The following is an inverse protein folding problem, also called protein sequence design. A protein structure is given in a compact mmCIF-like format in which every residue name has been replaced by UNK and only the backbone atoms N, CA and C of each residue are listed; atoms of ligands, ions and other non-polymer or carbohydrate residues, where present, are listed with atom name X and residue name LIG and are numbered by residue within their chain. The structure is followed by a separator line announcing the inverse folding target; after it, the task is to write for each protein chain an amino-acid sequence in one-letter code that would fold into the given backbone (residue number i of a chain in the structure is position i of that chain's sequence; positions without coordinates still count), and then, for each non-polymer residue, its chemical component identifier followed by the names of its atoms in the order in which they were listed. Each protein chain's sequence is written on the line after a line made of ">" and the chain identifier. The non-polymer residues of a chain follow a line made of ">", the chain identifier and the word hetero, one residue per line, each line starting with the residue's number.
data_IF_784937034356
#
_entry.id   IF_784937034356
#
_cell.length_a   1.000
_cell.length_b   1.000
_cell.length_c   1.000
_cell.angle_alpha   90.00
_cell.angle_beta   90.00
_cell.angle_gamma   90.00
#
_symmetry.space_group_name_H-M   'P 1'
#
loop_
_entity.id
_entity.type
_entity.pdbx_description
1 polymer ?
#
# COMPACT_ATOMS: atom_id res chain seq x y z
N UNK A 1 -14.09 25.99 -8.88
CA UNK A 1 -12.68 26.59 -8.88
C UNK A 1 -12.27 25.68 -7.60
N UNK A 2 -13.55 25.40 -6.90
CA UNK A 2 -13.11 24.39 -5.30
C UNK A 2 -12.72 22.66 -5.59
N UNK A 3 -13.57 21.95 -6.41
CA UNK A 3 -13.70 20.59 -6.74
C UNK A 3 -12.28 20.01 -7.34
N UNK A 4 -11.48 20.48 -7.39
CA UNK A 4 -9.86 20.19 -8.51
C UNK A 4 -9.34 19.98 -7.42
N UNK A 5 -9.00 21.17 -6.27
CA UNK A 5 -8.30 20.72 -5.26
C UNK A 5 -8.43 20.20 -4.43
N UNK A 6 -9.88 19.61 -3.95
CA UNK A 6 -10.57 19.36 -3.30
C UNK A 6 -10.35 17.42 -3.18
N UNK A 7 -10.29 17.14 -4.71
CA UNK A 7 -9.92 15.74 -5.06
C UNK A 7 -8.48 15.47 -4.73
N UNK A 8 -7.45 16.03 -4.72
CA UNK A 8 -6.37 15.82 -4.23
C UNK A 8 -5.88 15.89 -2.94
N UNK A 9 -6.54 16.87 -2.07
CA UNK A 9 -6.66 16.79 -0.60
C UNK A 9 -7.20 15.53 0.18
N UNK A 10 -8.54 15.17 -0.65
CA UNK A 10 -8.59 14.01 -0.08
C UNK A 10 -7.78 12.63 -0.65
N UNK A 11 -7.36 12.26 -1.68
CA UNK A 11 -5.77 11.48 -2.08
C UNK A 11 -5.17 11.64 -0.84
N UNK A 12 -4.77 12.78 -0.33
CA UNK A 12 -3.36 12.80 0.44
C UNK A 12 -4.03 11.98 1.79
N UNK A 13 -5.01 12.72 2.26
CA UNK A 13 -5.77 11.91 3.56
C UNK A 13 -6.52 10.55 3.41
N UNK A 14 -6.28 10.01 2.16
CA UNK A 14 -6.90 8.62 2.29
C UNK A 14 -5.64 7.86 1.88
N UNK A 15 -4.37 8.50 1.56
CA UNK A 15 -2.93 7.81 1.83
C UNK A 15 -2.56 7.99 3.19
N UNK A 16 -2.77 8.67 3.90
CA UNK A 16 -2.68 8.73 5.13
C UNK A 16 -2.95 7.62 6.17
N UNK A 17 -4.42 7.88 5.76
CA UNK A 17 -5.05 6.61 6.82
C UNK A 17 -4.83 5.29 6.25
N UNK A 18 -3.43 4.97 5.45
CA UNK A 18 -3.12 3.48 4.84
C UNK A 18 -1.81 3.51 5.41
N UNK A 19 -0.76 4.46 5.92
CA UNK A 19 0.52 4.87 6.29
C UNK A 19 0.50 4.61 8.08
N UNK A 20 1.12 4.11 8.54
CA UNK A 20 1.87 3.66 10.17
C UNK A 20 2.92 5.31 10.28
N UNK A 21 2.37 6.30 10.76
CA UNK A 21 3.51 7.16 11.16
C UNK A 21 4.19 7.88 9.88
N UNK A 22 4.56 9.11 10.40
CA UNK A 22 4.62 10.51 9.64
C UNK A 22 6.10 10.39 9.25
N UNK A 23 7.35 9.78 10.02
CA UNK A 23 8.66 9.90 9.53
C UNK A 23 9.60 9.38 8.53
N UNK A 24 8.72 9.02 7.70
CA UNK A 24 9.03 8.04 6.02
C UNK A 24 9.19 9.13 5.31
N UNK A 25 9.95 8.31 4.26
CA UNK A 25 9.51 9.15 2.66
C UNK A 25 8.33 8.88 2.17
N UNK A 26 7.99 9.65 1.44
CA UNK A 26 7.03 9.98 0.06
C UNK A 26 7.31 10.26 -1.16
N UNK A 27 7.06 9.32 -2.23
CA UNK A 27 7.47 9.80 -3.56
C UNK A 27 5.64 10.00 -4.24
N UNK A 28 5.73 11.61 -4.80
CA UNK A 28 4.54 11.83 -5.55
C UNK A 28 4.77 11.84 -7.21
N UNK A 29 3.78 10.81 -7.31
CA UNK A 29 4.26 10.34 -9.14
C UNK A 29 2.85 11.49 -10.17
N UNK A 30 3.27 12.32 -10.29
CA UNK A 30 1.93 12.85 -11.80
C UNK A 30 2.24 14.38 -12.00
N UNK A 31 2.88 15.12 -11.09
CA UNK A 31 3.60 16.36 -10.81
C UNK A 31 2.47 17.40 -10.85
N UNK A 32 1.26 17.12 -10.79
CA UNK A 32 0.05 17.78 -10.71
C UNK A 32 -0.82 18.15 -10.05
N UNK A 33 0.64 17.87 -8.39
CA UNK A 33 -0.89 18.59 -7.23
C UNK A 33 -0.11 19.95 -7.12
N UNK A 34 -1.57 20.40 -6.36
CA UNK A 34 -1.12 21.88 -6.36
C UNK A 34 -0.28 22.18 -5.20
N UNK A 35 0.42 23.43 -5.04
CA UNK A 35 1.09 23.77 -4.22
C UNK A 35 0.46 23.23 -2.79
N UNK A 36 -0.71 24.12 -2.30
CA UNK A 36 -1.21 23.85 -0.78
C UNK A 36 -1.16 22.28 -0.64
N UNK A 37 -1.44 21.45 -1.51
CA UNK A 37 -1.40 19.65 -1.20
C UNK A 37 0.36 19.38 -1.66
N UNK A 38 0.93 20.07 -2.01
CA UNK A 38 2.39 19.31 -1.56
C UNK A 38 3.02 20.03 -0.15
N UNK A 39 2.53 21.72 0.18
CA UNK A 39 3.01 22.08 1.06
C UNK A 39 2.53 20.87 2.46
N UNK A 40 1.37 20.45 2.25
CA UNK A 40 0.73 19.55 3.44
C UNK A 40 1.20 18.13 3.37
N UNK A 41 1.72 17.81 2.06
CA UNK A 41 2.35 16.15 2.07
C UNK A 41 3.60 16.45 2.97
N UNK A 42 4.78 17.12 2.47
CA UNK A 42 5.80 17.78 2.86
C UNK A 42 6.05 18.28 4.65
N UNK A 43 4.79 18.73 5.13
CA UNK A 43 4.60 19.10 6.22
C UNK A 43 5.12 17.58 7.33
N UNK A 44 4.16 16.55 6.17
CA UNK A 44 4.12 15.53 7.13
C UNK A 44 5.00 14.31 7.39
N UNK A 45 5.48 14.22 5.62
CA UNK A 45 6.99 13.27 6.01
C UNK A 45 7.78 14.06 5.65
N UNK A 46 8.80 12.92 6.23
CA UNK A 46 10.21 13.90 6.01
C UNK A 46 10.98 14.06 5.44
N UNK A 47 10.82 13.28 4.03
CA UNK A 47 11.42 13.16 2.62
C UNK A 47 10.14 13.31 2.01
N UNK A 48 10.34 14.05 0.90
CA UNK A 48 9.35 14.05 -0.23
C UNK A 48 9.62 14.39 -0.90
N UNK A 49 9.88 13.19 -2.35
CA UNK A 49 10.11 13.86 -3.74
C UNK A 49 8.75 14.13 -4.65
N UNK A 50 8.64 14.81 -5.41
CA UNK A 50 7.89 15.19 -6.43
C UNK A 50 8.41 15.12 -7.74
N UNK A 51 7.52 15.04 -9.23
CA UNK A 51 7.96 15.52 -10.29
C UNK A 51 7.98 14.59 -11.35
N UNK A 52 7.33 13.32 -11.47
CA UNK A 52 7.58 12.28 -11.99
C UNK A 52 6.74 12.40 -13.32
N UNK A 53 6.61 12.98 -14.16
CA UNK A 53 5.94 13.01 -15.05
C UNK A 53 6.20 11.73 -16.18
N UNK A 54 4.95 11.38 -16.62
CA UNK A 54 5.14 9.83 -17.52
C UNK A 54 5.99 10.66 -18.95
N UNK A 55 6.03 11.47 -19.24
CA UNK A 55 7.14 12.05 -20.66
C UNK A 55 8.30 13.00 -19.78
N UNK A 56 9.06 13.21 -20.21
CA UNK A 56 10.30 13.87 -20.40
C UNK A 56 9.81 15.80 -21.40
N UNK A 57 8.75 15.60 -21.60
CA UNK A 57 8.12 16.79 -22.75
C UNK A 57 6.89 17.00 -21.91
N UNK A 58 6.51 16.49 -20.98
CA UNK A 58 4.72 17.17 -20.07
C UNK A 58 5.03 18.58 -19.42
N UNK A 59 4.56 19.89 -19.76
CA UNK A 59 5.01 20.96 -19.40
C UNK A 59 5.10 21.10 -17.98
N UNK A 60 5.75 21.72 -17.33
CA UNK A 60 5.72 22.33 -16.04
C UNK A 60 4.41 22.98 -15.54
N UNK A 61 4.37 22.90 -14.29
CA UNK A 61 3.62 23.52 -13.47
C UNK A 61 4.27 24.92 -13.44
N UNK A 62 3.95 26.03 -13.73
CA UNK A 62 4.76 27.11 -13.49
C UNK A 62 5.15 28.01 -12.08
N UNK A 63 4.83 26.65 -11.35
CA UNK A 63 4.81 27.59 -9.75
C UNK A 63 5.18 26.36 -8.84
N UNK A 64 6.75 26.13 -9.16
CA UNK A 64 7.52 25.44 -8.28
C UNK A 64 8.77 26.42 -7.61
N UNK A 65 8.49 27.09 -6.06
CA UNK A 65 9.24 27.64 -5.77
C UNK A 65 10.66 27.00 -5.09
N UNK A 66 11.86 27.68 -5.09
CA UNK A 66 13.27 26.92 -5.58
C UNK A 66 13.40 26.80 -3.60
N UNK A 67 12.33 27.48 -2.41
CA UNK A 67 12.88 27.50 -1.29
C UNK A 67 11.75 26.21 -0.60
N UNK A 68 10.81 25.41 -1.51
CA UNK A 68 9.82 24.44 -1.34
C UNK A 68 10.39 23.28 -0.51
N UNK A 69 9.86 22.32 0.47
CA UNK A 69 10.55 21.71 1.76
C UNK A 69 10.63 20.42 0.78
N UNK A 70 10.68 20.28 -0.50
CA UNK A 70 10.29 18.60 -1.22
C UNK A 70 11.17 18.77 -2.53
N UNK A 71 11.54 17.83 -2.80
CA UNK A 71 12.71 17.96 -3.94
C UNK A 71 11.78 17.42 -4.92
N UNK A 72 12.36 18.39 -6.30
CA UNK A 72 11.32 18.10 -7.33
C UNK A 72 12.78 17.37 -8.25
N UNK A 73 12.22 16.25 -9.11
CA UNK A 73 12.95 15.81 -9.98
C UNK A 73 11.85 15.02 -10.74
N UNK A 74 12.55 15.27 -12.61
CA UNK A 74 11.98 14.94 -13.38
C UNK A 74 12.49 13.51 -13.92
N UNK A 75 11.84 12.45 -14.11
CA UNK A 75 12.29 11.36 -14.72
C UNK A 75 10.84 10.49 -15.26
N UNK A 76 11.13 9.39 -15.62
CA UNK A 76 9.68 8.23 -16.60
C UNK A 76 9.32 7.66 -15.30
N UNK A 77 8.34 7.21 -14.92
CA UNK A 77 8.03 6.78 -13.92
C UNK A 77 8.22 5.15 -14.17
N UNK A 78 8.42 4.75 -15.24
CA UNK A 78 8.70 3.51 -16.15
C UNK A 78 10.00 2.94 -15.56
N UNK A 79 11.08 3.98 -15.11
CA UNK A 79 12.61 4.26 -14.75
C UNK A 79 13.10 4.91 -13.15
N UNK A 80 12.43 4.66 -12.01
CA UNK A 80 12.42 5.21 -11.24
C UNK A 80 14.26 5.76 -11.26
N UNK A 81 14.72 6.69 -10.78
CA UNK A 81 16.06 6.59 -10.61
C UNK A 81 16.29 6.68 -8.78
N UNK A 82 15.85 5.72 -8.36
CA UNK A 82 16.07 5.30 -6.69
C UNK A 82 16.83 4.32 -6.51
N UNK A 83 16.91 3.86 -5.24
CA UNK A 83 17.60 2.73 -5.23
C UNK A 83 16.59 1.82 -4.79
N UNK A 84 16.75 0.63 -4.83
CA UNK A 84 15.42 -0.03 -3.79
C UNK A 84 14.88 0.17 -2.44
N UNK A 85 13.91 0.31 -2.06
CA UNK A 85 13.30 0.51 -0.81
C UNK A 85 14.02 2.11 -0.15
N UNK A 86 13.50 2.99 -1.39
CA UNK A 86 13.87 4.45 -0.42
C UNK A 86 12.65 4.73 0.10
N UNK A 87 11.47 4.56 -0.58
CA UNK A 87 10.02 5.06 -0.01
C UNK A 87 8.90 4.30 1.18
N UNK A 88 8.62 4.53 2.22
CA UNK A 88 7.36 4.15 3.02
C UNK A 88 6.63 4.67 2.07
N UNK A 89 5.79 5.52 0.95
CA UNK A 89 4.33 5.57 0.87
C UNK A 89 4.91 6.19 -0.77
N UNK A 90 3.89 5.76 -1.80
CA UNK A 90 3.61 6.45 -3.16
C UNK A 90 2.53 7.04 -3.19
N UNK A 91 2.11 8.06 -4.21
CA UNK A 91 1.38 8.96 -3.98
C UNK A 91 1.20 9.14 -5.79
N UNK A 92 0.08 8.47 -6.15
CA UNK A 92 0.11 9.21 -7.65
C UNK A 92 -1.41 9.41 -7.94
N UNK A 93 -1.86 10.57 -8.65
CA UNK A 93 -3.17 11.07 -8.95
C UNK A 93 -2.94 11.94 -10.58
N UNK A 94 -4.02 10.99 -11.17
CA UNK A 94 -4.22 11.04 -12.60
C UNK A 94 -3.42 11.21 -13.35
N UNK A 95 -2.27 10.21 -12.87
CA UNK A 95 -1.09 9.93 -13.71
C UNK A 95 -1.09 8.43 -14.85
N UNK A 96 -1.95 7.88 -14.20
CA UNK A 96 -1.99 6.36 -14.50
C UNK A 96 -2.65 6.28 -15.73
N UNK A 97 -3.43 7.49 -16.35
CA UNK A 97 -3.79 7.32 -17.25
C UNK A 97 -3.13 8.11 -18.93
N UNK A 98 -1.58 8.31 -18.54
CA UNK A 98 -0.46 8.76 -19.11
C UNK A 98 0.26 7.71 -19.21
N UNK A 99 0.84 6.90 -18.27
CA UNK A 99 1.67 5.59 -18.81
C UNK A 99 1.27 4.55 -19.71
N UNK A 100 2.46 4.84 -20.52
CA UNK A 100 2.04 3.63 -21.58
C UNK A 100 2.71 1.93 -21.05
N UNK A 101 3.65 2.04 -20.37
CA UNK A 101 3.79 0.37 -19.65
C UNK A 101 3.42 0.28 -17.91
N UNK A 102 2.26 0.12 -18.16
CA UNK A 102 1.59 -0.01 -16.39
C UNK A 102 2.40 -1.34 -16.37
N UNK A 103 2.74 -1.87 -16.36
CA UNK A 103 3.15 -3.19 -16.00
C UNK A 103 4.56 -3.03 -15.11
N UNK A 104 5.38 -2.42 -15.93
CA UNK A 104 6.64 -1.94 -15.79
C UNK A 104 6.65 -0.68 -14.55
N UNK A 105 5.92 0.33 -14.96
CA UNK A 105 5.50 0.97 -13.92
C UNK A 105 5.02 0.40 -12.13
N UNK A 106 4.34 -0.38 -12.36
CA UNK A 106 3.74 -1.05 -11.14
C UNK A 106 5.58 -1.78 -10.24
N UNK A 107 6.10 -3.00 -11.13
CA UNK A 107 6.82 -3.10 -10.78
C UNK A 107 8.41 -1.99 -10.21
N UNK A 108 8.61 -1.06 -11.30
CA UNK A 108 9.28 0.27 -9.94
C UNK A 108 8.81 0.44 -8.71
N UNK A 109 7.44 0.71 -8.97
CA UNK A 109 6.47 1.14 -7.51
C UNK A 109 7.09 0.06 -6.63
N UNK A 110 6.59 -1.09 -6.66
CA UNK A 110 7.50 -2.30 -5.99
C UNK A 110 9.02 -2.18 -5.62
N UNK A 111 9.69 -2.01 -6.39
CA UNK A 111 10.94 -1.79 -6.28
C UNK A 111 11.35 -0.87 -5.70
N UNK A 112 10.91 0.51 -5.71
CA UNK A 112 11.45 1.76 -4.51
C UNK A 112 10.60 1.91 -3.50
N UNK A 113 9.61 1.35 -3.21
CA UNK A 113 8.84 0.85 -1.79
C UNK A 113 9.27 -0.06 -0.69
N UNK A 114 10.07 0.50 0.26
CA UNK A 114 9.65 -0.82 1.48
C UNK A 114 9.09 -1.66 1.98
N UNK A 115 9.55 -2.97 2.48
CA UNK A 115 8.51 -3.70 2.90
C UNK A 115 7.56 -3.56 3.66
N UNK A 116 6.13 -3.70 3.31
CA UNK A 116 5.10 -2.35 4.06
C UNK A 116 4.37 -1.44 3.72
N UNK A 117 5.82 -0.77 3.04
CA UNK A 117 5.13 0.51 1.94
C UNK A 117 3.59 0.59 1.23
N UNK A 118 3.47 1.43 1.20
CA UNK A 118 1.69 1.78 0.45
C UNK A 118 2.04 2.40 -0.63
N UNK A 119 1.49 1.77 -1.79
CA UNK A 119 0.99 2.79 -2.85
C UNK A 119 -0.31 3.16 -2.96
N UNK A 120 -0.90 4.48 -3.21
CA UNK A 120 -2.17 5.02 -3.39
C UNK A 120 -2.16 5.22 -4.95
N UNK A 121 -3.34 5.11 -5.67
CA UNK A 121 -3.64 6.10 -6.80
C UNK A 121 -4.77 5.83 -6.82
N UNK A 122 -5.06 7.31 -7.62
CA UNK A 122 -6.55 7.94 -7.79
C UNK A 122 -6.84 8.41 -8.95
N UNK A 123 -7.56 7.71 -10.63
CA UNK A 123 -7.12 8.10 -11.89
C UNK A 123 -8.48 7.70 -12.03
N UNK A 124 -8.42 8.08 -13.22
CA UNK A 124 -9.95 8.09 -14.54
C UNK A 124 -9.13 7.32 -15.48
N UNK A 125 -9.93 6.22 -15.99
CA UNK A 125 -9.69 5.22 -17.24
C UNK A 125 -10.47 5.78 -18.50
N UNK A 126 -9.24 6.95 -19.31
CA UNK A 126 -9.76 7.06 -20.03
C UNK A 126 -11.12 6.67 -21.11
N UNK A 127 -10.70 5.75 -21.74
CA UNK A 127 -11.11 5.02 -22.81
C UNK A 127 -12.14 4.18 -21.94
N UNK A 128 -12.36 3.98 -20.80
CA UNK A 128 -13.74 3.53 -20.49
C UNK A 128 -14.76 4.63 -19.47
N UNK A 129 -14.71 5.94 -19.91
CA UNK A 129 -15.79 6.60 -19.60
C UNK A 129 -15.94 7.94 -20.71
N UNK A 130 -17.09 8.52 -20.57
CA UNK A 130 -17.49 9.17 -21.76
C UNK A 130 -16.96 10.44 -21.91
N UNK A 131 -16.93 10.84 -20.59
CA UNK A 131 -15.76 12.17 -20.89
C UNK A 131 -14.64 11.95 -21.24
N UNK A 132 -13.22 12.47 -22.05
CA UNK A 132 -12.37 11.89 -22.56
C UNK A 132 -11.20 12.74 -21.62
N UNK A 133 -11.21 12.44 -19.51
CA UNK A 133 -10.89 13.45 -19.06
C UNK A 133 -9.97 14.24 -18.75
N UNK A 134 -8.93 14.23 -20.10
CA UNK A 134 -7.78 14.67 -20.21
C UNK A 134 -7.15 15.61 -21.27
N UNK A 135 -7.85 15.66 -21.99
CA UNK A 135 -7.41 16.24 -23.37
C UNK A 135 -7.66 17.83 -23.14
N UNK A 136 -6.30 18.31 -23.41
CA UNK A 136 -6.19 20.18 -23.12
C UNK A 136 -5.61 19.81 -24.62
N UNK A 137 -6.54 20.79 -25.32
CA UNK A 137 -6.20 21.53 -26.62
C UNK A 137 -5.83 22.76 -26.61
N UNK A 138 -4.43 23.20 -26.93
CA UNK A 138 -3.91 24.56 -27.27
C UNK A 138 -3.58 25.02 -28.40
N UNK A 139 -4.23 26.44 -28.70
CA UNK A 139 -3.81 27.29 -29.77
C UNK A 139 -3.53 28.64 -29.60
N UNK A 140 -2.41 29.10 -29.36
CA UNK A 140 -2.23 30.21 -28.76
C UNK A 140 -2.54 30.11 -27.46
N UNK A 141 -3.47 31.59 -27.58
CA UNK A 141 -4.16 31.89 -26.05
C UNK A 141 -5.25 31.53 -26.35
N UNK A 142 -5.96 30.42 -27.17
CA UNK A 142 -7.25 29.21 -26.81
C UNK A 142 -6.88 28.21 -26.30
N UNK A 143 -7.47 27.74 -25.58
CA UNK A 143 -7.73 26.43 -24.88
C UNK A 143 -9.18 25.39 -25.27
N UNK A 144 -8.92 24.68 -25.47
CA UNK A 144 -10.29 23.48 -25.22
C UNK A 144 -9.88 22.71 -23.60
N UNK A 145 -10.39 22.87 -22.27
CA UNK A 145 -9.74 21.82 -21.63
C UNK A 145 -11.48 20.88 -21.39
N UNK A 146 -10.96 19.50 -21.24
CA UNK A 146 -12.26 18.38 -21.15
C UNK A 146 -12.76 17.93 -19.79
N UNK A 147 -12.01 18.45 -19.06
CA UNK A 147 -12.52 18.24 -17.47
C UNK A 147 -13.22 19.44 -16.58
N UNK A 148 -12.76 20.88 -17.49
CA UNK A 148 -13.24 21.79 -16.99
C UNK A 148 -14.81 22.04 -17.76
N UNK A 149 -15.97 22.46 -16.60
CA UNK A 149 -17.26 22.17 -16.65
C UNK A 149 -17.63 24.06 -17.87
N UNK A 150 -18.42 23.58 -18.48
CA UNK A 150 -18.77 24.43 -20.21
C UNK A 150 -17.42 24.95 -21.28
N UNK A 151 -16.27 23.91 -20.90
CA UNK A 151 -15.49 23.95 -21.98
C UNK A 151 -14.85 22.94 -22.37
N UNK A 152 -15.54 21.75 -22.44
CA UNK A 152 -15.86 20.41 -23.44
C UNK A 152 -16.40 20.87 -24.80
N UNK A 153 -15.79 20.85 -25.75
CA UNK A 153 -16.80 21.00 -26.97
C UNK A 153 -16.63 19.61 -27.98
N UNK A 154 -16.97 18.50 -26.66
CA UNK A 154 -17.17 17.48 -27.45
C UNK A 154 -18.46 16.54 -26.72
N UNK A 155 -18.96 16.22 -27.11
CA UNK A 155 -20.24 15.16 -26.79
C UNK A 155 -19.81 14.07 -26.10
N UNK A 156 -20.22 13.46 -25.03
CA UNK A 156 -20.08 12.06 -24.55
C UNK A 156 -19.85 11.24 -25.60
N UNK A 157 -18.79 10.14 -25.26
CA UNK A 157 -18.43 8.92 -25.96
C UNK A 157 -17.53 9.25 -27.34
N UNK A 158 -18.15 10.46 -27.93
CA UNK A 158 -17.74 10.61 -29.44
C UNK A 158 -16.19 10.42 -29.90
N UNK A 159 -15.54 10.36 -29.10
CA UNK A 159 -13.88 10.43 -28.58
C UNK A 159 -13.42 8.62 -29.28
N UNK A 160 -14.24 8.03 -28.90
CA UNK A 160 -14.21 6.58 -29.02
C UNK A 160 -15.55 5.52 -30.18
N UNK A 161 -16.32 6.63 -30.29
CA UNK A 161 -17.48 6.18 -31.48
C UNK A 161 -16.83 6.89 -32.53
N UNK A 162 -16.75 8.06 -33.04
CA UNK A 162 -16.29 8.64 -34.19
C UNK A 162 -15.21 8.66 -34.65
N UNK A 163 -14.96 8.85 -36.59
CA UNK A 163 -13.79 8.63 -36.94
C UNK A 163 -13.05 10.03 -36.83
N UNK A 164 -11.77 10.61 -37.02
CA UNK A 164 -11.49 11.56 -37.24
C UNK A 164 -12.29 12.65 -38.26
N UNK A 165 -12.65 11.91 -39.72
CA UNK A 165 -13.12 13.00 -40.47
C UNK A 165 -14.86 13.48 -39.79
N UNK A 166 -15.54 12.32 -39.24
CA UNK A 166 -16.77 12.78 -38.52
C UNK A 166 -16.41 13.97 -37.18
N UNK A 167 -15.42 13.69 -36.13
CA UNK A 167 -15.27 14.80 -35.67
C UNK A 167 -14.50 16.23 -35.81
N UNK A 168 -13.97 15.97 -37.21
CA UNK A 168 -13.63 17.31 -37.61
C UNK A 168 -14.80 17.82 -38.42
N UNK A 169 -15.41 17.08 -39.18
CA UNK A 169 -16.68 17.76 -39.51
C UNK A 169 -17.83 18.04 -38.22
N UNK A 170 -17.93 18.06 -37.24
CA UNK A 170 -18.47 18.28 -36.32
C UNK A 170 -17.38 19.32 -35.53
N UNK A 171 -16.89 19.46 -35.38
CA UNK A 171 -15.66 20.68 -34.58
C UNK A 171 -16.00 21.99 -35.63
N UNK A 172 -16.07 21.35 -36.99
CA UNK A 172 -16.21 22.91 -37.99
C UNK A 172 -17.51 23.18 -37.94
N UNK A 173 -18.45 22.47 -37.41
CA UNK A 173 -19.71 22.99 -37.07
C UNK A 173 -20.13 24.33 -35.90
N UNK A 174 -19.31 24.44 -35.45
CA UNK A 174 -18.86 25.77 -34.73
C UNK A 174 -18.82 25.59 -33.07
N UNK A 175 -18.88 24.41 -32.45
CA UNK A 175 -18.67 24.17 -30.89
C UNK A 175 -17.27 24.79 -29.92
N UNK A 176 -16.09 24.95 -31.09
CA UNK A 176 -15.15 25.94 -30.81
C UNK A 176 -14.22 26.47 -31.52
N UNK A 177 -12.91 27.19 -31.61
CA UNK A 177 -12.23 27.55 -32.37
C UNK A 177 -11.64 27.31 -33.41
N UNK A 178 -11.98 27.44 -34.81
CA UNK A 178 -11.14 26.41 -35.82
C UNK A 178 -10.01 26.24 -35.47
N UNK A 179 -9.01 26.82 -34.98
CA UNK A 179 -7.34 26.95 -34.75
C UNK A 179 -7.39 25.82 -33.97
N UNK A 180 -8.56 25.08 -32.87
CA UNK A 180 -8.13 24.04 -31.66
C UNK A 180 -8.45 22.91 -32.53
N UNK A 181 -9.29 23.02 -34.00
CA UNK A 181 -10.04 21.25 -34.76
C UNK A 181 -8.69 20.40 -34.49
N UNK A 182 -7.76 20.80 -35.30
CA UNK A 182 -6.28 19.69 -35.62
C UNK A 182 -5.95 19.34 -34.25
N UNK A 183 -5.53 20.38 -33.45
CA UNK A 183 -5.31 19.78 -32.17
C UNK A 183 -6.06 19.02 -31.41
N UNK A 184 -7.27 18.94 -31.45
CA UNK A 184 -7.98 18.16 -30.67
C UNK A 184 -8.13 16.49 -31.19
N UNK A 185 -8.29 16.65 -32.36
CA UNK A 185 -7.87 15.52 -33.72
C UNK A 185 -6.62 14.75 -32.99
N UNK A 186 -5.06 15.38 -33.51
CA UNK A 186 -4.26 14.60 -33.04
C UNK A 186 -4.11 14.77 -31.36
N UNK A 187 -4.84 15.46 -30.39
CA UNK A 187 -4.48 14.58 -29.14
C UNK A 187 -5.64 13.25 -28.89
N UNK A 188 -7.13 12.88 -29.65
CA UNK A 188 -7.94 12.20 -29.37
C UNK A 188 -6.96 11.15 -30.07
N UNK A 189 -6.87 11.20 -31.29
CA UNK A 189 -6.29 9.86 -32.12
C UNK A 189 -4.96 9.81 -32.19
N UNK A 190 -4.23 10.64 -32.11
CA UNK A 190 -2.93 10.28 -32.47
C UNK A 190 -1.47 10.80 -31.55
N UNK A 191 -2.06 11.12 -29.85
CA UNK A 191 -1.38 11.46 -28.86
C UNK A 191 -0.85 10.04 -28.15
N UNK A 192 0.46 9.89 -27.94
CA UNK A 192 1.45 8.95 -27.37
C UNK A 192 1.33 9.29 -26.15
N UNK A 193 0.46 10.43 -25.65
CA UNK A 193 0.67 10.70 -23.98
C UNK A 193 -1.02 10.10 -23.37
N UNK A 194 -1.33 9.62 -24.36
CA UNK A 194 -2.83 8.85 -23.83
C UNK A 194 -2.87 7.28 -23.35
N UNK A 195 -3.37 6.82 -22.75
CA UNK A 195 -3.19 5.70 -22.71
C UNK A 195 -4.55 5.09 -22.97
N UNK A 196 -4.53 4.25 -23.89
CA UNK A 196 -5.98 3.84 -24.44
C UNK A 196 -6.41 2.40 -24.36
N UNK A 197 -6.13 2.46 -22.76
CA UNK A 197 -5.95 0.93 -22.12
C UNK A 197 -7.82 1.38 -21.54
N UNK A 198 -8.31 -0.19 -21.60
CA UNK A 198 -9.90 -0.20 -20.73
C UNK A 198 -9.80 -0.34 -19.28
N UNK A 199 -10.86 -0.39 -18.69
CA UNK A 199 -11.01 -0.76 -17.18
C UNK A 199 -9.92 -2.49 -17.19
N UNK A 200 -10.48 -3.21 -17.70
CA UNK A 200 -9.97 -4.51 -17.48
C UNK A 200 -8.83 -4.57 -17.72
N UNK A 201 -7.87 -3.48 -18.58
CA UNK A 201 -6.47 -3.84 -18.48
C UNK A 201 -5.93 -3.31 -17.46
N UNK A 202 -6.23 -1.90 -16.96
CA UNK A 202 -5.85 -1.73 -15.51
C UNK A 202 -6.48 -2.88 -14.44
N UNK A 203 -7.40 -3.39 -14.31
CA UNK A 203 -7.60 -4.51 -13.76
C UNK A 203 -6.53 -5.63 -13.49
N UNK A 204 -6.19 -6.29 -14.86
CA UNK A 204 -5.27 -7.28 -15.42
C UNK A 204 -4.31 -6.72 -14.83
N UNK A 205 -3.57 -5.78 -15.29
CA UNK A 205 -2.56 -5.34 -14.47
C UNK A 205 -2.07 -4.95 -13.33
N UNK A 206 -3.02 -4.63 -12.16
CA UNK A 206 -3.01 -4.65 -11.01
C UNK A 206 -2.73 -6.13 -10.01
N UNK A 207 -3.75 -6.99 -11.15
CA UNK A 207 -4.00 -8.15 -10.54
C UNK A 207 -2.15 -9.06 -10.63
N UNK A 208 -1.64 -8.40 -11.92
CA UNK A 208 -0.79 -9.43 -12.58
C UNK A 208 1.19 -8.56 -11.86
N UNK A 209 0.59 -7.70 -11.23
CA UNK A 209 2.02 -6.71 -10.10
C UNK A 209 2.09 -7.47 -8.92
N UNK A 210 3.36 -7.41 -8.13
CA UNK A 210 3.86 -7.63 -7.17
C UNK A 210 3.48 -7.28 -6.27
N UNK A 211 2.60 -6.06 -6.05
CA UNK A 211 1.94 -5.22 -5.12
C UNK A 211 0.60 -5.80 -5.00
N UNK A 212 0.39 -6.05 -3.61
CA UNK A 212 -1.01 -6.98 -2.85
C UNK A 212 -2.14 -5.59 -3.07
N UNK A 213 -3.00 -5.73 -3.84
CA UNK A 213 -3.39 -4.93 -3.79
C UNK A 213 -4.64 -4.85 -2.60
N UNK A 214 -4.95 -3.70 -2.01
CA UNK A 214 -5.70 -3.79 -0.77
C UNK A 214 -7.05 -3.14 -0.62
N UNK A 215 -7.17 -2.16 -1.61
CA UNK A 215 -8.26 -1.47 -2.33
C UNK A 215 -8.70 -1.18 -3.17
N UNK A 216 -9.51 -1.03 -3.98
CA UNK A 216 -10.29 -0.84 -5.20
C UNK A 216 -11.69 -0.59 -5.57
N UNK A 217 -11.39 0.68 -5.84
CA UNK A 217 -12.99 1.37 -5.98
C UNK A 217 -13.06 1.82 -7.45
N UNK A 218 -14.23 1.67 -7.81
CA UNK A 218 -14.80 1.58 -9.11
C UNK A 218 -15.80 3.21 -8.77
N UNK A 219 -15.36 4.06 -9.90
CA UNK A 219 -16.42 4.85 -9.30
C UNK A 219 -16.81 5.43 -10.91
N UNK A 220 -18.82 5.05 -10.77
CA UNK A 220 -19.41 5.30 -11.98
C UNK A 220 -20.47 6.30 -11.46
N UNK A 221 -20.44 7.20 -12.96
CA UNK A 221 -21.30 8.50 -12.59
C UNK A 221 -22.04 8.72 -13.68
N UNK A 222 -21.48 8.08 -14.86
CA UNK A 222 -22.28 8.18 -16.38
C UNK A 222 -22.21 7.30 -17.10
N UNK A 223 -23.41 6.30 -17.56
CA UNK A 223 -22.94 5.05 -18.79
C UNK A 223 -23.73 6.17 -19.76
N UNK A 224 -23.18 5.32 -21.13
CA UNK A 224 -23.73 5.70 -22.51
C UNK A 224 -25.02 5.44 -22.22
N UNK A 225 -25.61 6.04 -23.30
CA UNK A 225 -26.68 6.09 -23.71
C UNK A 225 -26.98 4.00 -24.57
N UNK A 226 -28.06 3.38 -24.79
CA UNK A 226 -28.39 2.39 -25.51
C UNK A 226 -27.40 2.89 -26.62
N UNK A 227 -28.21 3.23 -27.29
CA UNK A 227 -27.84 3.45 -28.90
C UNK A 227 -25.68 3.95 -29.07
N UNK A 228 -25.54 4.50 -27.78
CA UNK A 228 -23.90 4.70 -27.62
C UNK A 228 -23.26 3.29 -27.41
N UNK A 229 -23.57 2.53 -26.34
CA UNK A 229 -23.22 1.83 -26.10
C UNK A 229 -23.72 0.46 -27.27
N UNK A 230 -24.28 0.45 -27.73
CA UNK A 230 -24.48 -0.90 -28.49
C UNK A 230 -23.30 -0.17 -29.78
N UNK A 231 -23.10 0.96 -30.43
CA UNK A 231 -22.19 1.41 -31.25
C UNK A 231 -20.45 0.48 -30.21
N UNK A 232 -20.17 1.09 -29.16
CA UNK A 232 -19.18 0.64 -28.74
C UNK A 232 -18.83 -0.90 -28.56
N UNK A 233 -19.75 -1.39 -28.21
CA UNK A 233 -19.67 -2.87 -27.78
C UNK A 233 -19.58 -3.25 -29.61
N UNK A 234 -20.10 -2.74 -30.53
CA UNK A 234 -20.00 -3.30 -31.89
C UNK A 234 -18.41 -2.84 -32.36
N UNK A 235 -17.94 -1.78 -31.44
CA UNK A 235 -16.71 -1.38 -32.19
C UNK A 235 -15.13 -2.30 -30.86
N UNK A 236 -15.37 -2.50 -29.90
CA UNK A 236 -14.63 -2.64 -28.68
C UNK A 236 -15.16 -4.16 -28.24
N UNK A 237 -15.78 -4.51 -27.95
CA UNK A 237 -16.51 -5.97 -27.57
C UNK A 237 -17.49 -5.62 -26.50
N UNK A 238 -18.47 -6.61 -26.85
CA UNK A 238 -19.69 -6.88 -25.31
C UNK A 238 -19.01 -6.94 -23.63
N UNK A 239 -18.16 -7.14 -23.27
CA UNK A 239 -17.26 -7.65 -22.58
C UNK A 239 -16.27 -6.10 -21.90
N UNK A 240 -16.60 -5.41 -22.46
CA UNK A 240 -15.82 -4.08 -22.18
C UNK A 240 -16.87 -3.19 -21.60
N UNK A 241 -16.27 -2.75 -20.30
CA UNK A 241 -17.39 -1.63 -18.95
C UNK A 241 -16.75 -0.07 -19.98
N UNK A 242 -18.05 1.11 -20.16
CA UNK A 242 -17.86 1.80 -20.78
C UNK A 242 -18.30 3.15 -19.56
N UNK A 243 -18.98 2.84 -18.46
CA UNK A 243 -18.80 3.53 -17.10
C UNK A 243 -18.00 3.93 -16.23
N UNK A 244 -17.18 3.47 -16.45
CA UNK A 244 -15.89 3.98 -15.49
C UNK A 244 -15.37 5.28 -15.34
N UNK A 245 -15.26 6.35 -14.60
CA UNK A 245 -15.24 7.79 -14.50
C UNK A 245 -13.86 7.67 -13.65
N UNK A 246 -13.74 6.55 -12.84
CA UNK A 246 -12.75 6.63 -11.73
C UNK A 246 -12.06 5.32 -11.03
N UNK A 247 -10.84 5.13 -10.99
CA UNK A 247 -10.73 4.16 -10.35
C UNK A 247 -9.56 4.68 -8.94
N UNK A 248 -9.71 4.35 -7.49
CA UNK A 248 -9.23 4.32 -6.64
C UNK A 248 -8.74 3.06 -6.10
N UNK A 249 -7.13 2.71 -6.12
CA UNK A 249 -6.43 1.73 -5.64
C UNK A 249 -5.54 2.14 -4.80
N UNK A 250 -5.63 1.07 -3.66
CA UNK A 250 -4.37 1.34 -2.49
C UNK A 250 -3.80 -0.28 -2.83
N UNK A 251 -2.46 -0.50 -2.56
CA UNK A 251 -1.69 -1.26 -2.90
C UNK A 251 -0.85 -1.38 -1.57
N UNK A 252 -0.13 -2.41 -1.34
CA UNK A 252 0.70 -2.59 -0.11
C UNK A 252 1.98 -3.61 -1.00
N UNK A 253 3.23 -3.33 -0.64
CA UNK A 253 4.54 -3.60 -0.52
C UNK A 253 4.37 -5.45 0.54
N UNK A 254 4.57 -6.53 0.14
CA UNK A 254 4.52 -7.62 0.71
C UNK A 254 5.86 -7.57 1.92
N UNK A 255 5.68 -7.70 2.83
CA UNK A 255 6.71 -7.80 4.27
C UNK A 255 7.16 -8.90 4.21
N UNK A 256 8.26 -9.01 4.71
CA UNK A 256 8.97 -10.65 4.40
C UNK A 256 8.54 -11.10 6.33
N UNK A 257 8.24 -12.52 6.32
CA UNK A 257 8.03 -12.77 7.79
C UNK A 257 8.92 -11.99 8.63
N UNK A 258 10.06 -11.88 8.73
CA UNK A 258 11.05 -11.64 9.40
C UNK A 258 10.91 -9.70 9.58
N UNK A 259 10.36 -9.33 8.44
CA UNK A 259 10.19 -7.73 8.47
C UNK A 259 9.12 -7.54 9.56
N UNK A 260 7.82 -8.54 9.17
CA UNK A 260 6.73 -8.16 10.27
C UNK A 260 7.22 -8.70 12.01
N UNK A 261 7.87 -10.03 12.04
CA UNK A 261 8.13 -10.04 13.18
C UNK A 261 9.03 -8.94 14.63
N UNK A 262 9.97 -8.31 13.52
CA UNK A 262 10.40 -6.92 13.82
C UNK A 262 9.54 -6.21 14.06
N UNK A 263 8.80 -5.92 13.33
CA UNK A 263 8.01 -4.38 13.37
C UNK A 263 6.77 -4.97 14.80
N UNK A 264 6.79 -6.28 14.83
CA UNK A 264 5.67 -6.40 16.07
C UNK A 264 6.53 -6.48 17.16
N UNK A 265 7.54 -6.66 17.31
CA UNK A 265 8.47 -6.32 18.19
C UNK A 265 8.75 -4.89 18.79
N UNK A 266 8.94 -4.22 18.10
CA UNK A 266 8.84 -2.27 18.46
C UNK A 266 7.86 -1.84 18.62
N UNK A 267 6.35 -2.75 18.15
CA UNK A 267 5.06 -1.72 18.57
C UNK A 267 5.19 -2.83 20.05
N UNK A 268 5.58 -4.03 20.27
CA UNK A 268 5.49 -4.31 21.86
C UNK A 268 6.50 -3.63 22.97
N UNK A 269 7.71 -3.42 22.58
CA UNK A 269 9.01 -2.77 22.92
C UNK A 269 8.40 -1.01 23.00
N UNK A 270 7.43 -0.55 22.57
CA UNK A 270 6.71 0.90 22.37
C UNK A 270 5.78 0.39 22.96
N UNK A 271 4.52 -0.50 23.59
CA UNK A 271 3.86 -0.74 24.64
C UNK A 271 2.19 -0.38 23.73
N UNK A 272 2.21 -0.63 22.51
CA UNK A 272 1.34 -0.76 21.55
C UNK A 272 1.05 -2.14 21.11
N UNK A 273 0.71 -2.80 22.51
CA UNK A 273 0.39 -4.31 22.52
C UNK A 273 -0.81 -5.05 21.55
N UNK A 274 -2.07 -4.59 21.51
CA UNK A 274 -2.56 -5.16 20.37
C UNK A 274 -2.44 -4.75 19.28
N UNK A 275 -1.52 -4.21 18.71
CA UNK A 275 -1.01 -4.02 17.52
C UNK A 275 0.38 -4.97 17.23
N UNK A 276 0.81 -5.13 18.19
CA UNK A 276 1.64 -6.18 18.15
C UNK A 276 1.35 -7.43 18.38
N UNK A 277 0.15 -7.84 18.58
CA UNK A 277 -0.90 -8.96 18.91
C UNK A 277 -1.06 -9.40 17.25
N UNK A 278 -1.50 -8.10 16.56
CA UNK A 278 -2.10 -8.60 15.34
C UNK A 278 -1.14 -8.42 14.11
N UNK A 279 0.16 -8.34 14.89
CA UNK A 279 1.15 -8.34 13.63
C UNK A 279 1.66 -9.29 13.63
N UNK A 280 2.09 -10.05 14.90
CA UNK A 280 2.46 -11.24 15.38
C UNK A 280 1.61 -12.54 14.64
N UNK A 281 0.34 -12.45 14.63
CA UNK A 281 -0.71 -13.31 14.32
C UNK A 281 -0.35 -13.21 13.15
N UNK A 282 -0.39 -12.12 11.93
CA UNK A 282 0.01 -12.63 10.52
C UNK A 282 1.30 -13.17 10.43
N UNK A 283 2.43 -12.97 11.06
CA UNK A 283 3.52 -13.69 10.97
C UNK A 283 3.43 -15.18 10.85
N UNK A 284 2.43 -15.94 12.16
CA UNK A 284 2.26 -17.34 12.01
C UNK A 284 0.96 -17.66 10.87
N UNK A 285 0.17 -17.36 10.57
CA UNK A 285 -0.71 -17.04 9.30
C UNK A 285 0.50 -17.15 8.01
N UNK A 286 1.28 -16.53 8.02
CA UNK A 286 2.20 -16.59 6.66
C UNK A 286 3.09 -17.77 6.72
N UNK A 287 4.20 -18.15 7.87
CA UNK A 287 4.65 -18.85 8.07
C UNK A 287 4.40 -19.36 9.38
N UNK A 288 3.87 -20.65 9.42
CA UNK A 288 3.63 -21.52 10.87
C UNK A 288 4.45 -22.23 11.34
N UNK A 289 5.53 -22.20 10.67
CA UNK A 289 6.66 -22.57 11.55
C UNK A 289 7.80 -21.31 11.98
N UNK A 290 6.77 -19.92 11.95
CA UNK A 290 8.06 -19.31 12.82
C UNK A 290 8.22 -19.50 14.49
N UNK A 291 8.96 -20.40 15.03
CA UNK A 291 9.01 -20.28 16.82
C UNK A 291 8.81 -19.00 17.55
N UNK A 292 9.82 -18.09 17.34
CA UNK A 292 9.80 -16.47 17.92
C UNK A 292 8.56 -15.77 18.01
N UNK A 293 7.44 -16.09 17.04
CA UNK A 293 6.23 -15.49 16.74
C UNK A 293 5.28 -16.30 17.62
N UNK A 294 5.29 -17.55 17.91
CA UNK A 294 4.49 -18.26 18.68
C UNK A 294 4.90 -17.69 20.30
N UNK A 295 6.42 -17.61 20.79
CA UNK A 295 6.75 -16.72 21.74
C UNK A 295 6.50 -15.72 21.81
N UNK A 296 6.43 -14.56 21.26
CA UNK A 296 6.16 -13.68 21.25
C UNK A 296 4.25 -13.43 21.71
N UNK A 297 3.74 -13.97 21.01
CA UNK A 297 1.74 -14.05 21.52
C UNK A 297 2.26 -14.58 22.39
N UNK A 298 2.53 -16.00 23.08
CA UNK A 298 2.82 -16.00 24.52
C UNK A 298 3.03 -15.03 25.41
N UNK A 299 4.10 -14.54 25.17
CA UNK A 299 4.52 -13.57 26.46
C UNK A 299 3.52 -12.02 26.00
N UNK A 300 2.99 -11.60 25.02
CA UNK A 300 1.22 -10.67 24.86
C UNK A 300 0.62 -11.16 26.03
N UNK A 301 0.27 -12.66 25.62
CA UNK A 301 -0.74 -13.17 26.46
C UNK A 301 -0.32 -13.30 28.25
N UNK A 302 0.81 -13.45 28.61
CA UNK A 302 1.44 -13.36 29.78
C UNK A 302 0.57 -11.78 30.32
N UNK A 303 1.15 -10.74 29.48
CA UNK A 303 0.84 -9.49 29.79
C UNK A 303 -0.61 -8.99 30.14
N UNK A 304 -1.53 -9.94 29.35
CA UNK A 304 -2.86 -9.99 29.27
C UNK A 304 -3.83 -10.59 30.87
N UNK A 305 -2.51 -11.65 31.31
CA UNK A 305 -3.33 -12.41 32.35
C UNK A 305 -3.44 -13.69 31.94
N UNK A 306 -3.81 -13.95 31.20
CA UNK A 306 -4.02 -15.30 30.28
C UNK A 306 -2.63 -16.20 29.81
N UNK A 307 -2.50 -16.80 30.78
CA UNK A 307 -0.95 -17.27 31.47
C UNK A 307 -1.71 -18.82 30.85
N UNK A 308 -3.06 -19.38 30.52
CA UNK A 308 -2.91 -20.89 30.47
C UNK A 308 -3.16 -21.04 28.76
N UNK A 309 -3.84 -19.80 28.30
CA UNK A 309 -3.72 -19.49 26.43
C UNK A 309 -1.92 -19.30 26.33
N UNK A 310 -0.93 -18.96 27.06
CA UNK A 310 0.19 -18.58 26.57
C UNK A 310 0.99 -19.99 26.75
N UNK A 311 0.64 -20.86 27.50
CA UNK A 311 1.63 -22.09 27.53
C UNK A 311 0.95 -22.82 26.24
N UNK A 312 0.35 -22.56 25.55
CA UNK A 312 -0.01 -23.37 24.67
C UNK A 312 0.64 -23.17 23.15
N UNK A 313 0.79 -21.35 23.25
CA UNK A 313 1.99 -20.62 22.24
C UNK A 313 3.15 -21.01 22.75
N UNK A 314 3.89 -20.90 23.69
CA UNK A 314 5.06 -21.95 24.07
C UNK A 314 5.37 -23.20 23.66
N UNK A 315 4.21 -23.68 24.24
CA UNK A 315 4.68 -25.40 23.64
C UNK A 315 4.09 -25.37 22.23
N UNK A 316 3.78 -24.51 21.53
CA UNK A 316 3.53 -24.54 19.94
C UNK A 316 5.15 -23.57 19.47
N UNK A 317 5.67 -23.20 19.92
CA UNK A 317 6.95 -22.31 19.57
C UNK A 317 7.66 -23.47 19.39
N UNK A 318 7.77 -24.29 20.97
CA UNK A 318 8.80 -25.45 21.69
C UNK A 318 8.64 -26.50 20.73
N UNK A 319 7.20 -26.73 19.91
CA UNK A 319 7.26 -28.14 19.30
C UNK A 319 7.92 -28.10 17.97
N UNK A 320 8.14 -26.53 17.30
CA UNK A 320 8.04 -26.17 16.09
C UNK A 320 10.03 -25.94 16.52
N UNK A 321 10.15 -25.81 17.62
CA UNK A 321 12.05 -25.07 17.60
C UNK A 321 12.06 -25.42 19.36
N UNK A 322 12.16 -27.10 19.71
CA UNK A 322 12.96 -27.08 21.03
C UNK A 322 13.97 -26.65 21.37
N UNK A 323 14.89 -25.78 20.54
CA UNK A 323 15.85 -25.03 21.50
C UNK A 323 15.98 -23.96 20.80
N UNK A 324 14.67 -23.50 20.57
CA UNK A 324 13.61 -21.55 21.10
C UNK A 324 14.32 -21.45 22.74
N UNK A 325 14.91 -21.10 23.03
CA UNK A 325 15.28 -20.41 24.36
C UNK A 325 14.85 -19.58 25.32
N UNK A 326 13.96 -18.99 24.64
CA UNK A 326 13.03 -17.87 25.26
C UNK A 326 11.63 -18.07 25.34
N UNK A 327 11.69 -18.98 24.28
CA UNK A 327 9.99 -20.21 24.94
C UNK A 327 10.61 -20.93 26.05
N UNK A 328 11.42 -21.53 26.11
CA UNK A 328 11.90 -22.42 27.17
C UNK A 328 11.92 -22.04 28.83
N UNK A 329 12.43 -20.41 28.80
CA UNK A 329 12.62 -19.99 29.89
C UNK A 329 10.87 -19.58 29.97
N UNK A 330 10.01 -18.71 29.12
CA UNK A 330 8.95 -18.11 29.81
C UNK A 330 8.21 -19.21 29.58
N UNK A 331 8.14 -20.35 28.87
CA UNK A 331 7.22 -21.29 29.06
C UNK A 331 7.44 -21.86 30.68
N UNK A 332 8.63 -21.84 30.98
CA UNK A 332 8.93 -23.03 32.51
C UNK A 332 8.44 -21.78 33.86
N UNK A 333 8.69 -20.61 33.33
CA UNK A 333 8.08 -19.32 34.40
C UNK A 333 6.74 -19.32 34.55
N UNK A 334 6.07 -19.50 33.37
CA UNK A 334 4.55 -19.45 33.83
C UNK A 334 3.94 -20.56 33.84
N UNK A 335 4.52 -21.90 33.41
CA UNK A 335 4.21 -23.21 34.49
C UNK A 335 4.32 -23.20 35.96
N UNK A 336 5.82 -22.30 36.21
CA UNK A 336 6.08 -22.07 37.91
C UNK A 336 4.70 -21.37 38.41
N UNK A 337 4.29 -20.25 37.71
CA UNK A 337 2.92 -19.50 38.04
C UNK A 337 1.84 -20.47 38.61
N UNK A 338 1.75 -21.43 37.25
CA UNK A 338 0.33 -21.79 37.52
C UNK A 338 0.35 -23.66 38.19
N UNK A 339 1.78 -23.57 39.22
CA UNK A 339 1.94 -24.26 40.29
C UNK A 339 2.42 -25.62 39.44
N UNK A 340 2.46 -25.86 38.10
CA UNK A 340 2.88 -26.98 37.11
C UNK A 340 4.45 -27.03 37.22
N UNK A 341 4.83 -27.26 38.58
CA UNK A 341 6.43 -27.37 38.96
C UNK A 341 7.05 -28.44 38.39
N UNK A 342 6.32 -29.74 37.65
CA UNK A 342 6.91 -31.06 37.38
C UNK A 342 7.19 -30.90 36.19
N UNK A 343 6.19 -30.61 35.30
CA UNK A 343 6.38 -29.94 33.78
C UNK A 343 7.54 -29.17 33.61
N UNK A 344 7.22 -27.82 34.27
CA UNK A 344 8.61 -27.17 34.25
C UNK A 344 10.06 -27.83 34.29
N UNK A 345 9.82 -28.40 35.32
CA UNK A 345 11.21 -29.50 35.60
C UNK A 345 11.76 -30.30 34.39
N UNK A 346 10.68 -31.06 33.85
CA UNK A 346 10.94 -31.45 32.85
C UNK A 346 11.48 -30.98 31.57
N UNK A 347 10.54 -29.88 31.14
CA UNK A 347 10.97 -29.52 29.80
C UNK A 347 12.49 -28.75 30.22
N UNK A 348 12.68 -27.19 31.53
CA UNK A 348 14.39 -27.48 31.63
C UNK A 348 15.38 -28.36 31.38
N UNK A 349 14.91 -29.69 31.49
CA UNK A 349 15.97 -30.75 32.24
C UNK A 349 16.24 -31.18 30.31
N UNK A 350 14.84 -31.18 29.71
CA UNK A 350 15.21 -31.61 28.24
C UNK A 350 15.95 -30.44 27.59
N UNK A 351 15.89 -29.69 27.55
CA UNK A 351 16.31 -28.14 26.98
C UNK A 351 17.99 -28.12 27.47
N UNK A 352 18.27 -28.55 28.60
CA UNK A 352 19.69 -28.81 28.74
C UNK A 352 20.42 -30.01 28.50
N UNK A 353 19.49 -30.91 27.99
CA UNK A 353 20.14 -32.33 27.63
C UNK A 353 20.76 -31.63 26.29
N UNK A 354 20.16 -31.10 25.44
CA UNK A 354 20.85 -30.86 23.87
C UNK A 354 21.57 -29.30 24.35
N UNK A 355 21.13 -28.46 25.67
CA UNK A 355 21.84 -27.36 25.65
C UNK A 355 22.75 -27.44 27.17
N UNK A 356 23.66 -28.09 27.51
CA UNK A 356 24.18 -28.51 28.76
C UNK A 356 25.12 -26.88 29.47
N UNK A 357 25.66 -26.01 29.04
CA UNK A 357 26.13 -25.23 29.02
C UNK A 357 25.28 -23.50 29.32
N UNK A 358 24.08 -23.92 29.10
CA UNK A 358 22.81 -23.05 29.52
C UNK A 358 23.16 -22.85 30.99
N UNK A 359 23.94 -21.62 31.60
CA UNK A 359 23.72 -21.16 32.99
C UNK A 359 22.63 -20.80 33.11
N UNK A 360 22.22 -19.52 32.98
CA UNK A 360 20.65 -19.20 33.25
C UNK A 360 19.53 -20.70 33.61
N UNK A 361 19.02 -20.84 32.45
CA UNK A 361 18.24 -22.29 32.29
C UNK A 361 19.06 -23.44 33.68
N UNK A 362 20.19 -23.87 33.29
CA UNK A 362 20.89 -24.37 34.49
C UNK A 362 20.37 -23.89 36.35
N UNK A 363 20.52 -22.82 36.13
CA UNK A 363 20.13 -22.14 37.74
C UNK A 363 18.67 -22.20 37.89
N UNK A 364 17.82 -21.73 36.95
CA UNK A 364 16.19 -21.97 37.41
C UNK A 364 16.04 -23.49 37.31
N UNK A 365 16.43 -24.61 36.95
CA UNK A 365 16.19 -25.62 37.31
C UNK A 365 16.70 -25.83 38.54
N UNK A 366 17.82 -25.47 39.15
CA UNK A 366 18.40 -25.58 40.65
C UNK A 366 17.26 -24.86 41.84
N UNK A 367 16.98 -23.85 41.11
CA UNK A 367 16.07 -23.18 41.92
C UNK A 367 14.53 -23.87 42.31
N UNK A 368 14.59 -24.32 41.03
CA UNK A 368 12.78 -25.25 41.04
C UNK A 368 12.72 -26.14 41.99
N UNK A 369 14.16 -27.13 42.21
CA UNK A 369 14.79 -28.29 42.60
C UNK A 369 14.55 -27.97 43.94
N UNK A 370 15.12 -26.89 44.17
CA UNK A 370 15.42 -26.29 45.48
C UNK A 370 14.39 -26.10 46.57
N UNK A 371 13.49 -25.71 46.26
CA UNK A 371 11.84 -24.81 46.60
C UNK A 371 11.30 -25.88 47.08
N UNK A 372 11.24 -26.51 46.44
CA UNK A 372 10.55 -28.29 47.03
C UNK A 372 10.97 -28.97 47.92
N UNK A 373 12.40 -29.08 48.63
CA UNK A 373 13.26 -29.24 49.48
C UNK A 373 12.66 -28.48 50.33
N UNK A 374 12.74 -27.26 50.40
CA UNK A 374 12.42 -26.31 51.86
C UNK A 374 10.92 -26.58 52.45
N UNK A 375 9.37 -26.84 51.06
CA UNK A 375 8.21 -27.65 51.70
C UNK A 375 8.04 -29.02 52.27
N UNK A 376 9.19 -29.49 51.93
CA UNK A 376 8.87 -30.87 52.61
C UNK A 376 9.64 -30.86 54.16
N UNK A 377 10.80 -29.73 53.80
CA UNK A 377 11.38 -29.80 55.35
C UNK A 377 10.43 -28.97 56.20
N UNK A 378 9.57 -28.10 55.55
CA UNK A 378 8.46 -27.55 56.79
C UNK A 378 7.26 -28.51 57.22
N UNK A 379 6.79 -29.74 56.29
CA UNK A 379 5.68 -30.06 56.79
C UNK A 379 6.38 -31.27 57.64
N UNK A 380 7.71 -31.63 57.92
CA UNK A 380 8.47 -32.30 58.99
C UNK A 380 8.16 -32.06 60.73
N UNK A 381 8.32 -30.87 60.51
CA UNK A 381 8.23 -30.19 62.27
C UNK A 381 7.22 -29.73 63.04
N UNK A 382 6.33 -30.85 62.54
CA UNK A 382 4.94 -30.73 63.52
C UNK A 382 4.17 -31.81 64.06
N UNK A 383 5.30 -33.07 64.73
CA UNK A 383 4.81 -33.96 65.31
C UNK A 383 6.13 -34.33 66.33
N UNK A 384 5.72 -33.78 67.58
CA UNK A 384 7.06 -33.74 68.55
C UNK A 384 6.66 -33.76 69.78
#
# INVERSE_FOLDING_TARGET
>A
MAEIVEYQKNAIDKLLECVSGTEGNVLEIGSDLDACVLDKLSGIFKGTVVGLNPDVNFPRCSSRNSEAPYSALRSDGCDLPFKDESFDAILSVATLEHVGDLDKFLRECHRVLKPGGVFYTKFSPIWSCGIGHHLCAVAGKKEARFWKPGKNPLPDFCHLVWSPDEMRAFLSSGPCDDRLIEPIISWVYNSKDISRRFLEDYIRSFRQSPLKQMVLNLIRLYPPTPDVLAQLQSKYGAEREFGCQGIEAVFQKEQSVEALNRHGEELFNNGHLKEALDVFIKVIERDSGHAQAYNNIGVLLCENGEMQNAVQYFEKALDIDPDERDAVINCGRVMICLDQMKEAKRLYSAYLYTNPDDQEILQLLKELVNHKQNDKVGSLSHDG
#
